data_IF_107898144920
#
_entry.id   IF_107898144920
#
_cell.length_a   1.000
_cell.length_b   1.000
_cell.length_c   1.000
_cell.angle_alpha   90.00
_cell.angle_beta   90.00
_cell.angle_gamma   90.00
#
_symmetry.space_group_name_H-M   'P 1'
#
loop_
_entity.id
_entity.type
_entity.pdbx_description
1 polymer ?
#
# COMPACT_ATOMS: atom_id res chain seq x y z
N UNK A 1 2.41 20.50 2.60
CA UNK A 1 0.90 19.77 2.51
C UNK A 1 1.32 18.64 2.64
N UNK A 2 -0.22 17.16 3.41
CA UNK A 2 0.51 15.92 3.39
C UNK A 2 0.52 15.33 1.46
N UNK A 3 1.56 14.44 1.27
CA UNK A 3 1.79 13.93 0.01
C UNK A 3 0.50 12.89 0.14
N UNK A 4 -0.03 12.71 -0.66
CA UNK A 4 -1.25 11.80 -1.44
C UNK A 4 -1.55 11.39 -3.34
N UNK A 5 -2.02 10.28 -3.36
CA UNK A 5 -2.19 10.48 -4.75
C UNK A 5 -3.25 10.57 -5.39
N UNK A 6 -3.78 12.08 -4.54
CA UNK A 6 -4.51 12.91 -5.11
C UNK A 6 -4.00 13.79 -6.33
N UNK A 7 -2.60 13.97 -6.36
CA UNK A 7 -2.12 15.02 -6.77
C UNK A 7 -0.53 14.36 -7.90
N UNK A 8 -0.35 14.79 -8.60
CA UNK A 8 0.32 13.94 -10.10
C UNK A 8 1.23 14.42 -9.59
N UNK A 9 2.21 15.60 -9.14
CA UNK A 9 3.67 15.00 -8.31
C UNK A 9 3.91 14.29 -7.20
N UNK A 10 3.36 14.33 -6.41
CA UNK A 10 3.10 13.12 -5.26
C UNK A 10 2.99 11.51 -6.10
N UNK A 11 2.10 11.70 -6.79
CA UNK A 11 2.49 10.39 -7.46
C UNK A 11 3.32 10.04 -8.54
N UNK A 12 4.05 10.84 -9.14
CA UNK A 12 5.05 10.94 -10.06
C UNK A 12 6.44 10.24 -8.92
N UNK A 13 6.68 11.44 -8.03
CA UNK A 13 7.83 11.47 -7.26
C UNK A 13 7.32 9.45 -6.80
N UNK A 14 6.61 9.54 -6.02
CA UNK A 14 6.52 7.78 -5.91
C UNK A 14 6.67 6.68 -6.38
N UNK A 15 6.08 7.08 -7.66
CA UNK A 15 6.58 6.05 -8.93
C UNK A 15 8.30 6.10 -9.14
N UNK A 16 8.60 7.54 -9.38
CA UNK A 16 10.08 7.19 -9.36
C UNK A 16 10.99 7.02 -8.53
N UNK A 17 10.31 7.27 -7.24
CA UNK A 17 11.41 5.90 -6.42
C UNK A 17 11.01 4.70 -6.20
N UNK A 18 9.76 3.98 -6.58
CA UNK A 18 9.45 2.47 -7.11
C UNK A 18 10.28 1.91 -8.47
N UNK A 19 10.25 3.20 -9.30
CA UNK A 19 11.63 2.52 -10.30
C UNK A 19 13.04 2.41 -10.05
N UNK A 20 13.39 3.15 -8.87
CA UNK A 20 14.84 2.57 -8.17
C UNK A 20 14.83 1.66 -7.21
N UNK A 21 13.84 0.76 -6.98
CA UNK A 21 14.41 -0.69 -6.51
C UNK A 21 14.43 -1.35 -7.38
N UNK A 22 15.62 -2.46 -6.92
CA UNK A 22 16.23 -3.32 -7.56
C UNK A 22 16.15 -4.93 -6.97
N UNK A 23 16.10 -6.29 -7.60
CA UNK A 23 16.20 -7.18 -6.91
C UNK A 23 16.79 -7.14 -5.42
N UNK A 24 17.93 -6.42 -5.47
CA UNK A 24 19.18 -7.02 -4.34
C UNK A 24 18.83 -5.31 -3.60
N UNK A 25 17.79 -4.83 -3.44
CA UNK A 25 17.84 -3.58 -2.51
C UNK A 25 18.06 -4.01 -0.84
N UNK A 26 18.24 -3.54 -0.53
CA UNK A 26 18.52 -4.26 0.77
C UNK A 26 17.46 -3.52 1.75
N UNK A 27 16.79 -4.62 2.78
CA UNK A 27 15.19 -4.07 3.61
C UNK A 27 16.25 -3.70 4.73
N UNK A 28 15.34 -2.42 5.47
CA UNK A 28 16.15 -1.49 6.64
C UNK A 28 15.44 -2.37 7.89
N UNK A 29 14.32 -3.24 7.73
CA UNK A 29 13.40 -3.79 8.11
C UNK A 29 12.62 -4.78 8.12
N UNK A 30 11.81 -5.66 8.86
CA UNK A 30 10.86 -6.87 8.12
C UNK A 30 11.30 -8.18 7.31
N UNK A 31 10.98 -8.75 6.87
CA UNK A 31 11.39 -10.03 6.37
C UNK A 31 11.11 -10.40 5.04
N UNK A 32 9.80 -9.69 4.16
CA UNK A 32 10.00 -9.48 2.77
C UNK A 32 11.12 -8.98 2.00
N UNK A 33 12.09 -9.76 1.23
CA UNK A 33 12.64 -9.33 0.14
C UNK A 33 12.58 -8.02 -0.85
N UNK A 34 13.11 -7.47 -1.53
CA UNK A 34 12.17 -6.37 -2.55
C UNK A 34 11.50 -6.74 -3.43
N UNK A 35 11.58 -7.76 -3.98
CA UNK A 35 10.53 -8.78 -4.94
C UNK A 35 9.15 -9.03 -4.45
N UNK A 36 9.42 -9.80 -2.95
CA UNK A 36 8.07 -9.96 -2.63
C UNK A 36 7.48 -8.55 -2.06
N UNK A 37 8.23 -7.58 -1.62
CA UNK A 37 7.55 -5.92 -1.37
C UNK A 37 6.81 -5.58 -2.71
N UNK A 38 7.59 -5.83 -3.59
CA UNK A 38 6.67 -5.08 -5.08
C UNK A 38 4.77 -5.93 -5.14
N UNK A 39 5.19 -7.56 -5.08
CA UNK A 39 4.01 -8.48 -5.06
C UNK A 39 3.32 -7.87 -3.85
N UNK A 40 3.61 -7.60 -2.86
CA UNK A 40 2.65 -7.04 -1.69
C UNK A 40 1.91 -6.08 -2.21
N UNK A 41 2.69 -4.74 -2.69
CA UNK A 41 2.38 -3.83 -2.56
C UNK A 41 1.13 -3.89 -3.60
N UNK A 42 1.38 -4.89 -4.82
CA UNK A 42 0.33 -4.80 -5.91
C UNK A 42 -0.71 -5.53 -5.06
N UNK A 43 -0.80 -6.76 -4.85
CA UNK A 43 -1.79 -7.45 -3.63
C UNK A 43 -2.55 -6.57 -2.99
N UNK A 44 -1.96 -5.27 -2.14
CA UNK A 44 -2.82 -4.48 -1.09
C UNK A 44 -3.49 -4.04 -1.65
N UNK A 45 -2.48 -3.08 -3.10
CA UNK A 45 -3.71 -2.31 -4.10
C UNK A 45 -4.95 -3.36 -4.76
N UNK A 46 -4.96 -4.67 -5.25
CA UNK A 46 -5.70 -5.62 -5.32
C UNK A 46 -7.25 -5.74 -4.37
N UNK A 47 -6.23 -5.51 -3.19
CA UNK A 47 -7.24 -5.61 -2.09
C UNK A 47 -8.52 -4.51 -1.83
N UNK A 48 -7.79 -3.70 -2.05
CA UNK A 48 -8.93 -2.05 -1.73
C UNK A 48 -9.32 -2.14 -2.98
N UNK A 49 -9.43 -2.33 -4.04
CA UNK A 49 -10.57 -2.81 -5.35
C UNK A 49 -11.05 -3.89 -5.32
N UNK A 50 -11.57 -4.82 -4.73
CA UNK A 50 -12.02 -6.07 -3.99
C UNK A 50 -11.69 -7.13 -5.29
N UNK A 51 -10.70 -6.84 -5.58
CA UNK A 51 -9.84 -8.27 -7.16
C UNK A 51 -9.43 -9.35 -5.78
N UNK A 52 -9.19 -9.20 -4.43
CA UNK A 52 -8.44 -9.53 -2.98
C UNK A 52 -9.50 -10.04 -2.31
N UNK A 53 -9.83 -10.84 -1.97
CA UNK A 53 -10.97 -11.22 -0.56
C UNK A 53 -9.66 -11.25 0.83
N UNK A 54 -9.86 -10.02 1.75
CA UNK A 54 -9.28 -9.88 3.21
C UNK A 54 -10.14 -9.60 4.40
N UNK A 55 -9.80 -10.75 5.26
CA UNK A 55 -10.32 -10.70 6.50
C UNK A 55 -10.51 -9.01 7.08
N UNK A 56 -11.70 -9.06 7.79
CA UNK A 56 -11.82 -7.71 8.53
C UNK A 56 -11.38 -7.82 9.59
N UNK A 57 -10.78 -6.89 10.88
CA UNK A 57 -10.55 -6.98 12.01
C UNK A 57 -10.64 -5.23 12.25
N UNK A 58 -11.43 -4.55 12.23
CA UNK A 58 -11.59 -3.24 12.38
C UNK A 58 -12.31 -3.00 13.68
N UNK A 59 -12.05 -3.19 15.30
CA UNK A 59 -12.12 -2.86 16.43
C UNK A 59 -12.78 -1.00 16.35
N UNK A 60 -13.89 -0.48 16.66
CA UNK A 60 -14.57 0.95 17.02
C UNK A 60 -12.98 1.55 16.68
N UNK A 61 -12.38 1.49 17.86
CA UNK A 61 -10.88 2.72 17.99
C UNK A 61 -10.42 2.67 16.90
N UNK A 62 -10.23 1.70 15.78
CA UNK A 62 -9.33 1.69 14.89
C UNK A 62 -9.95 2.52 13.67
N UNK A 63 -11.57 2.50 13.92
CA UNK A 63 -11.91 3.46 13.13
C UNK A 63 -12.13 5.14 13.17
N UNK A 64 -11.54 5.70 14.61
CA UNK A 64 -11.54 6.86 15.43
C UNK A 64 -10.10 7.15 15.05
N UNK A 65 -9.83 7.62 16.24
CA UNK A 65 -8.34 7.82 16.59
C UNK A 65 -7.37 7.72 15.96
N UNK A 66 -6.88 6.12 15.57
CA UNK A 66 -6.39 5.33 15.05
C UNK A 66 -5.96 5.77 13.77
N UNK A 67 -7.20 5.85 12.42
CA UNK A 67 -7.58 5.82 11.34
C UNK A 67 -6.90 7.30 11.24
N UNK A 68 -7.43 8.36 12.71
CA UNK A 68 -6.94 9.78 11.88
C UNK A 68 -5.83 10.12 12.09
N UNK A 69 -4.73 9.47 13.27
CA UNK A 69 -3.36 9.54 13.49
C UNK A 69 -2.75 8.72 12.30
N UNK A 70 -3.07 7.80 11.84
CA UNK A 70 -2.20 6.66 10.54
C UNK A 70 -2.25 7.32 9.00
N UNK A 71 -3.73 8.55 9.17
CA UNK A 71 -3.55 9.32 8.20
C UNK A 71 -3.54 10.84 8.07
N UNK A 72 -3.32 11.41 9.05
CA UNK A 72 -3.33 12.67 9.09
C UNK A 72 -1.93 13.58 9.55
N UNK A 73 -1.63 12.48 10.71
CA UNK A 73 -0.13 13.03 11.28
C UNK A 73 1.17 13.14 10.94
N UNK A 74 1.65 13.93 10.24
CA UNK A 74 2.96 13.87 9.54
C UNK A 74 3.92 13.39 9.73
N UNK A 75 3.53 11.88 10.47
CA UNK A 75 4.81 11.54 10.94
C UNK A 75 4.81 9.63 9.96
N UNK A 76 5.71 9.23 9.55
CA UNK A 76 6.24 8.13 8.97
C UNK A 76 5.28 7.06 9.89
N UNK A 77 4.55 5.83 8.87
CA UNK A 77 3.96 4.97 9.87
C UNK A 77 5.13 4.15 10.46
N UNK A 78 4.75 3.57 11.58
CA UNK A 78 5.93 2.58 12.71
C UNK A 78 6.25 1.26 11.69
N UNK A 79 7.81 1.34 11.76
CA UNK A 79 8.45 0.09 11.38
C UNK A 79 7.46 -1.47 11.99
N UNK A 80 7.44 -2.13 11.18
CA UNK A 80 6.77 -3.58 11.29
C UNK A 80 5.61 -3.40 11.53
N UNK A 81 4.68 -3.00 11.04
CA UNK A 81 3.33 -3.11 11.08
C UNK A 81 3.01 -4.40 10.43
N UNK A 82 1.90 -5.21 11.27
CA UNK A 82 1.42 -6.19 10.52
C UNK A 82 0.67 -6.28 9.43
N UNK A 83 1.03 -7.17 8.63
CA UNK A 83 0.33 -7.69 6.90
C UNK A 83 -0.63 -8.65 7.51
N UNK A 84 -2.28 -8.78 6.64
CA UNK A 84 -2.91 -9.51 6.72
C UNK A 84 -2.34 -10.93 6.35
N UNK A 85 -2.57 -12.10 6.52
CA UNK A 85 -2.76 -13.11 6.59
C UNK A 85 -2.99 -13.50 4.57
N UNK A 86 -3.41 -12.49 4.12
CA UNK A 86 -3.85 -13.16 2.51
C UNK A 86 -3.00 -12.29 2.07
N UNK A 87 -2.16 -11.03 2.34
CA UNK A 87 -1.01 -10.42 2.26
C UNK A 87 0.33 -10.53 2.28
N UNK A 88 0.58 -11.95 3.06
CA UNK A 88 1.83 -12.03 3.63
C UNK A 88 2.56 -12.85 2.48
N UNK A 89 3.32 -12.66 2.34
CA UNK A 89 4.28 -13.00 1.05
C UNK A 89 5.32 -13.82 1.28
N UNK A 90 5.53 -14.17 2.84
CA UNK A 90 6.18 -15.29 3.64
C UNK A 90 5.41 -16.40 3.78
N UNK A 91 3.55 -16.06 3.63
CA UNK A 91 2.40 -16.74 4.37
C UNK A 91 1.75 -17.25 2.86
N UNK A 92 0.07 -17.09 2.77
CA UNK A 92 -0.65 -16.92 1.99
C UNK A 92 -0.85 -16.08 0.35
N UNK A 93 -0.07 -15.15 0.69
CA UNK A 93 0.07 -14.03 -0.63
C UNK A 93 -0.71 -15.08 -1.71
N UNK A 94 -1.55 -13.68 -2.75
CA UNK A 94 -2.20 -13.86 -3.95
C UNK A 94 -1.37 -14.05 -4.67
N UNK A 95 -0.31 -13.32 -5.17
CA UNK A 95 0.85 -13.25 -5.79
C UNK A 95 2.34 -13.49 -5.21
N UNK A 96 3.00 -14.45 -5.99
CA UNK A 96 4.12 -14.54 -5.82
C UNK A 96 5.61 -13.94 -6.93
N UNK A 97 6.57 -13.80 -6.78
CA UNK A 97 7.63 -12.99 -7.41
C UNK A 97 7.70 -14.08 -8.49
N UNK A 98 7.17 -13.35 -9.81
CA UNK A 98 7.74 -14.23 -10.70
C UNK A 98 8.91 -13.16 -11.82
N UNK A 99 8.30 -12.23 -13.17
CA UNK A 99 9.17 -11.63 -13.54
C UNK A 99 9.57 -10.00 -12.83
N UNK A 100 10.85 -9.62 -12.38
CA UNK A 100 11.05 -8.77 -11.57
C UNK A 100 10.85 -6.93 -11.88
N UNK A 101 10.59 -7.06 -12.84
CA UNK A 101 10.26 -6.06 -13.98
C UNK A 101 8.79 -5.37 -13.89
N UNK A 102 8.57 -6.65 -14.55
CA UNK A 102 7.14 -6.95 -14.77
C UNK A 102 6.20 -6.56 -13.56
N UNK A 103 6.56 -7.62 -12.32
CA UNK A 103 6.02 -7.38 -11.32
C UNK A 103 5.67 -5.78 -10.41
N UNK A 104 7.32 -5.25 -10.55
CA UNK A 104 7.28 -4.03 -10.76
C UNK A 104 6.39 -2.63 -11.53
N UNK A 105 6.16 -3.10 -12.78
CA UNK A 105 5.32 -2.29 -13.45
C UNK A 105 3.79 -2.84 -13.35
N UNK A 106 3.93 -3.84 -12.69
CA UNK A 106 2.65 -4.00 -12.24
C UNK A 106 2.07 -3.52 -11.16
N UNK A 107 2.73 -3.01 -10.09
CA UNK A 107 2.17 -2.35 -9.28
C UNK A 107 2.16 -0.69 -9.30
N UNK A 108 2.60 -0.28 -10.49
CA UNK A 108 2.30 0.99 -11.25
C UNK A 108 1.26 0.83 -11.53
N UNK A 109 0.53 -0.22 -12.36
CA UNK A 109 -0.67 -0.45 -12.99
C UNK A 109 -1.77 -0.28 -12.24
N UNK A 110 -1.54 -1.24 -11.11
CA UNK A 110 -2.46 -1.00 -9.94
C UNK A 110 -2.40 -0.01 -9.11
N UNK A 111 -1.40 0.63 -8.89
CA UNK A 111 -1.68 2.05 -8.21
C UNK A 111 -2.65 2.77 -9.49
N UNK A 112 -2.40 3.28 -10.50
CA UNK A 112 -3.51 3.81 -11.25
C UNK A 112 -4.64 3.75 -11.49
N UNK A 113 -5.29 1.56 -11.39
CA UNK A 113 -6.43 1.02 -11.05
C UNK A 113 -6.70 1.65 -10.32
N UNK A 114 -6.02 1.68 -8.88
CA UNK A 114 -6.79 2.00 -7.59
C UNK A 114 -7.14 3.28 -7.23
N UNK A 115 -6.52 4.96 -8.49
CA UNK A 115 -6.53 5.68 -8.37
C UNK A 115 -8.00 5.89 -8.75
N UNK A 116 -8.37 4.99 -9.95
CA UNK A 116 -9.36 5.35 -10.96
C UNK A 116 -10.58 4.88 -10.15
N UNK A 117 -10.41 3.58 -9.27
CA UNK A 117 -11.50 2.99 -8.35
C UNK A 117 -12.12 4.12 -7.56
N UNK A 118 -11.12 4.50 -6.72
CA UNK A 118 -11.63 5.53 -5.62
C UNK A 118 -12.16 6.72 -6.02
N UNK A 119 -11.72 7.15 -6.75
CA UNK A 119 -12.05 8.56 -8.11
C UNK A 119 -13.79 8.03 -8.48
N UNK A 120 -14.03 6.95 -8.75
CA UNK A 120 -15.43 6.42 -9.29
C UNK A 120 -16.33 5.82 -8.06
N UNK A 121 -15.71 5.48 -6.72
CA UNK A 121 -16.72 5.66 -5.56
C UNK A 121 -16.88 4.14 -5.30
N UNK A 122 -17.58 3.61 -4.60
CA UNK A 122 -18.02 2.18 -3.98
C UNK A 122 -17.25 1.18 -3.60
N UNK A 123 -15.87 1.88 -3.46
CA UNK A 123 -15.19 0.83 -2.58
C UNK A 123 -15.85 0.37 -0.95
N UNK A 124 -15.79 -1.04 -0.89
CA UNK A 124 -15.88 -1.75 0.38
C UNK A 124 -15.13 -0.66 1.74
N UNK A 125 -15.62 -0.79 2.99
CA UNK A 125 -14.78 -0.41 3.62
C UNK A 125 -13.26 -0.70 4.31
N UNK A 126 -12.47 0.04 4.42
CA UNK A 126 -11.06 -0.55 4.69
C UNK A 126 -10.67 -1.78 5.82
N UNK A 127 -10.08 -2.63 5.43
CA UNK A 127 -10.35 -4.16 6.93
C UNK A 127 -9.60 -3.24 7.97
N UNK A 128 -8.62 -2.66 7.85
CA UNK A 128 -8.28 -2.07 9.66
C UNK A 128 -9.11 -0.54 10.13
N UNK A 129 -9.40 0.66 8.98
CA UNK A 129 -9.99 2.01 9.32
C UNK A 129 -11.50 1.91 8.88
N UNK A 130 -12.15 0.88 8.53
CA UNK A 130 -13.71 1.14 8.27
C UNK A 130 -13.90 1.80 7.08
N UNK A 131 -15.12 2.51 7.21
CA UNK A 131 -15.05 3.28 5.79
C UNK A 131 -14.15 4.99 5.63
N UNK A 132 -14.12 4.84 4.35
CA UNK A 132 -12.83 6.20 4.25
C UNK A 132 -13.74 6.90 2.88
N UNK A 133 -13.36 8.37 3.57
CA UNK A 133 -13.43 9.35 2.34
C UNK A 133 -12.68 9.25 0.59
N UNK A 134 -12.72 9.70 -0.58
CA UNK A 134 -11.74 9.77 -1.39
C UNK A 134 -10.71 10.10 -0.75
N UNK A 135 -10.38 10.94 -0.29
CA UNK A 135 -9.19 11.79 0.25
C UNK A 135 -8.23 10.79 1.26
N UNK A 136 -8.89 9.82 2.19
CA UNK A 136 -8.43 9.17 3.09
C UNK A 136 -7.90 7.81 2.29
N UNK A 137 -8.61 7.21 1.25
CA UNK A 137 -8.26 6.37 0.31
C UNK A 137 -7.00 6.74 -0.46
N UNK A 138 -7.41 7.58 -1.24
CA UNK A 138 -5.83 8.33 -1.59
C UNK A 138 -4.34 8.94 -1.01
N UNK A 139 -5.28 9.30 0.17
CA UNK A 139 -3.54 9.52 1.46
C UNK A 139 -2.94 8.15 1.80
N UNK A 140 -4.46 7.17 1.99
CA UNK A 140 -3.66 5.44 2.92
C UNK A 140 -2.57 5.25 1.56
N UNK A 141 -3.31 5.00 0.08
CA UNK A 141 -2.43 4.26 -0.66
C UNK A 141 -1.11 5.08 -0.81
N UNK A 142 -1.06 5.92 -0.84
CA UNK A 142 0.29 6.61 -0.92
C UNK A 142 1.06 6.50 0.14
N UNK A 143 0.63 6.39 1.97
CA UNK A 143 1.03 6.15 2.73
C UNK A 143 1.49 4.44 2.76
N UNK A 144 1.32 3.71 1.98
CA UNK A 144 1.25 2.33 2.19
C UNK A 144 2.68 2.23 1.38
N UNK A 145 2.27 2.97 0.00
CA UNK A 145 3.50 2.26 -1.05
C UNK A 145 4.76 3.12 -0.46
N UNK A 146 4.95 4.22 0.05
CA UNK A 146 5.81 4.60 0.93
C UNK A 146 6.46 4.24 2.08
N UNK A 147 5.97 3.68 2.57
CA UNK A 147 6.22 2.74 3.82
C UNK A 147 7.03 1.79 3.60
N UNK A 148 6.74 0.92 2.15
CA UNK A 148 7.48 -0.18 1.86
C UNK A 148 8.66 -0.14 1.27
N UNK A 149 8.58 1.36 -0.08
CA UNK A 149 9.81 2.29 -0.03
C UNK A 149 10.58 2.53 0.97
N UNK A 150 10.47 3.11 2.21
CA UNK A 150 11.34 3.61 3.33
C UNK A 150 11.87 2.22 3.58
N UNK A 151 11.00 1.26 3.55
CA UNK A 151 11.86 -0.62 4.00
C UNK A 151 12.83 -1.06 3.14
N UNK A 152 12.89 -0.01 2.25
CA UNK A 152 14.58 -0.91 1.43
C UNK A 152 14.93 0.29 1.04
N UNK A 153 14.38 1.46 2.01
CA UNK A 153 15.75 2.69 2.00
C UNK A 153 15.42 3.56 0.68
N UNK A 154 14.57 3.78 -0.04
CA UNK A 154 14.25 4.42 -1.18
C UNK A 154 13.12 5.45 -0.73
#
# INVERSE_FOLDING_TARGET
>A
MLPTLARADDTAELLERLRRVRPDSPRRWGRMNAHQMLCHCADAMRAMTGEILVSHESPWFNRTFLKWAALWVPLPWKDGLRTRPELDQLGEAHTRPGDFEADRQEVERQIEIFIAAVKRGGLKPHPVFGPLTTAAWLRWGHLHVDHHLRQFGI
#
